data_IF_393132821169
#
_entry.id   IF_393132821169
#
_cell.length_a   1.000
_cell.length_b   1.000
_cell.length_c   1.000
_cell.angle_alpha   90.00
_cell.angle_beta   90.00
_cell.angle_gamma   90.00
#
_symmetry.space_group_name_H-M   'P 1'
#
loop_
_entity.id
_entity.type
_entity.pdbx_description
1 polymer ?
#
# COMPACT_ATOMS: atom_id res chain seq x y z
N UNK A 1 -70.45 -50.76 22.27
CA UNK A 1 -70.85 -51.94 21.37
C UNK A 1 -70.14 -51.49 19.55
N UNK A 2 -69.15 -52.27 19.39
CA UNK A 2 -68.17 -52.24 18.43
C UNK A 2 -67.30 -50.89 18.34
N UNK A 3 -66.23 -51.25 17.89
CA UNK A 3 -64.91 -52.32 16.98
C UNK A 3 -63.77 -51.73 16.45
N UNK A 4 -63.01 -52.49 16.78
CA UNK A 4 -61.16 -51.77 16.80
C UNK A 4 -61.40 -51.40 14.82
N UNK A 5 -60.71 -50.69 15.02
CA UNK A 5 -59.43 -50.74 13.71
C UNK A 5 -57.88 -50.01 13.83
N UNK A 6 -57.19 -50.78 13.92
CA UNK A 6 -55.65 -50.21 13.78
C UNK A 6 -55.15 -50.80 12.22
N UNK A 7 -54.67 -49.50 11.70
CA UNK A 7 -54.10 -50.08 10.08
C UNK A 7 -52.56 -49.41 10.33
N UNK A 8 -51.57 -50.09 10.02
CA UNK A 8 -50.33 -50.12 9.88
C UNK A 8 -50.47 -49.58 8.21
N UNK A 9 -50.12 -48.48 7.86
CA UNK A 9 -49.82 -48.64 6.30
C UNK A 9 -48.22 -48.35 6.12
N UNK A 10 -47.61 -48.93 5.53
CA UNK A 10 -45.85 -48.81 5.34
C UNK A 10 -46.26 -47.99 3.58
N UNK A 11 -45.65 -47.23 4.09
CA UNK A 11 -45.11 -46.64 2.44
C UNK A 11 -43.74 -46.00 2.29
N UNK A 12 -43.56 -47.69 1.89
CA UNK A 12 -42.17 -47.29 0.68
C UNK A 12 -41.82 -46.13 0.00
N UNK A 13 -40.90 -45.86 -0.14
CA UNK A 13 -39.87 -45.28 -0.98
C UNK A 13 -40.43 -44.09 -2.32
N UNK A 14 -40.06 -42.96 -1.28
CA UNK A 14 -39.42 -41.77 -2.63
C UNK A 14 -37.69 -41.19 -2.51
N UNK A 15 -36.96 -42.08 -2.62
CA UNK A 15 -35.64 -41.58 -2.73
C UNK A 15 -35.83 -40.09 -3.79
N UNK A 16 -35.51 -39.23 -2.78
CA UNK A 16 -35.38 -37.91 -3.76
C UNK A 16 -33.45 -37.75 -3.79
N UNK A 17 -33.70 -38.13 -5.35
CA UNK A 17 -32.51 -37.73 -5.84
C UNK A 17 -31.91 -36.44 -5.61
N UNK A 18 -31.24 -36.02 -4.75
CA UNK A 18 -30.68 -34.08 -5.15
C UNK A 18 -29.61 -34.75 -6.15
N UNK A 19 -29.87 -34.26 -7.23
CA UNK A 19 -29.38 -33.89 -8.34
C UNK A 19 -28.05 -32.47 -7.64
N UNK A 20 -27.48 -32.60 -6.93
CA UNK A 20 -26.07 -32.08 -6.50
C UNK A 20 -25.23 -31.11 -7.70
N UNK A 21 -25.99 -29.85 -8.35
CA UNK A 21 -25.09 -29.04 -9.07
C UNK A 21 -24.39 -29.10 -7.81
N UNK A 22 -23.21 -29.64 -8.82
CA UNK A 22 -22.03 -29.50 -8.55
C UNK A 22 -21.54 -27.88 -9.02
N UNK A 23 -21.73 -26.81 -8.00
CA UNK A 23 -20.87 -25.71 -8.12
C UNK A 23 -19.40 -25.61 -8.74
N UNK A 24 -19.19 -26.18 -10.05
CA UNK A 24 -18.00 -25.91 -10.51
C UNK A 24 -18.32 -24.42 -11.15
N UNK A 25 -17.64 -23.35 -10.55
CA UNK A 25 -17.97 -21.86 -10.60
C UNK A 25 -16.30 -21.83 -11.21
N UNK A 26 -15.56 -22.24 -12.06
CA UNK A 26 -14.56 -22.53 -12.74
C UNK A 26 -14.08 -22.10 -14.12
N UNK A 27 -15.48 -21.72 -14.57
CA UNK A 27 -15.56 -21.27 -16.39
C UNK A 27 -15.56 -19.75 -16.15
N UNK A 28 -14.65 -19.10 -15.49
CA UNK A 28 -14.50 -17.44 -16.00
C UNK A 28 -13.52 -17.53 -17.73
N UNK A 29 -14.59 -17.62 -18.21
CA UNK A 29 -14.21 -16.87 -19.65
C UNK A 29 -13.92 -15.92 -19.86
N UNK A 30 -12.87 -15.42 -19.56
CA UNK A 30 -12.37 -13.87 -19.96
C UNK A 30 -12.70 -13.41 -21.31
N UNK A 31 -12.19 -11.88 -21.40
CA UNK A 31 -12.64 -11.29 -22.30
C UNK A 31 -11.69 -11.71 -23.43
N UNK A 32 -11.77 -11.59 -24.80
CA UNK A 32 -11.31 -10.61 -25.57
C UNK A 32 -10.57 -9.58 -25.46
N UNK A 33 -9.42 -8.91 -25.56
CA UNK A 33 -9.31 -7.33 -25.20
C UNK A 33 -8.72 -6.99 -26.61
N UNK A 34 -9.01 -5.79 -26.61
CA UNK A 34 -8.73 -4.98 -28.03
C UNK A 34 -7.14 -4.86 -28.77
N UNK A 35 -7.13 -4.98 -29.99
CA UNK A 35 -5.98 -5.37 -30.51
C UNK A 35 -4.85 -4.24 -29.96
N UNK A 36 -4.90 -3.24 -29.57
CA UNK A 36 -3.61 -2.40 -28.81
C UNK A 36 -3.51 -2.63 -27.63
N UNK A 37 -4.28 -3.16 -26.53
CA UNK A 37 -4.10 -3.94 -25.57
C UNK A 37 -3.11 -5.23 -25.50
N UNK A 38 -3.98 -6.20 -26.21
CA UNK A 38 -3.41 -7.26 -26.68
C UNK A 38 -1.69 -7.22 -27.07
N UNK A 39 -1.56 -6.18 -27.96
CA UNK A 39 0.00 -5.87 -28.77
C UNK A 39 0.66 -5.02 -27.70
N UNK A 40 0.33 -4.16 -26.67
CA UNK A 40 1.10 -3.88 -25.63
C UNK A 40 1.35 -4.92 -24.72
N UNK A 41 0.47 -5.69 -24.15
CA UNK A 41 0.55 -6.84 -23.52
C UNK A 41 1.59 -7.82 -23.68
N UNK A 42 1.75 -8.03 -25.00
CA UNK A 42 2.66 -8.95 -25.34
C UNK A 42 3.86 -8.76 -25.67
N UNK A 43 4.28 -7.49 -26.01
CA UNK A 43 5.68 -6.41 -26.07
C UNK A 43 5.77 -6.30 -24.90
N UNK A 44 5.41 -6.03 -23.94
CA UNK A 44 5.69 -6.12 -22.18
C UNK A 44 6.12 -7.79 -21.66
N UNK A 45 5.28 -8.12 -21.91
CA UNK A 45 5.33 -9.34 -21.50
C UNK A 45 5.47 -10.66 -22.43
N UNK A 46 6.55 -10.82 -23.14
CA UNK A 46 6.39 -12.00 -24.49
C UNK A 46 6.43 -12.96 -23.68
N UNK A 47 7.27 -13.62 -22.40
CA UNK A 47 7.07 -15.14 -21.90
C UNK A 47 5.64 -15.11 -21.34
N UNK A 48 4.71 -14.33 -21.06
CA UNK A 48 3.30 -14.38 -20.17
C UNK A 48 2.79 -15.77 -20.71
N UNK A 49 2.06 -16.69 -19.79
CA UNK A 49 1.48 -17.97 -19.92
C UNK A 49 0.17 -17.63 -19.23
N UNK A 50 -1.22 -18.35 -20.09
CA UNK A 50 -2.46 -18.10 -20.01
C UNK A 50 -2.70 -16.94 -19.44
N UNK A 51 -2.98 -16.07 -19.88
CA UNK A 51 -3.27 -15.13 -19.63
C UNK A 51 -4.70 -15.02 -19.80
N UNK A 52 -5.84 -14.26 -19.07
CA UNK A 52 -7.33 -14.24 -18.71
C UNK A 52 -7.62 -12.80 -18.60
N UNK A 53 -7.94 -12.34 -19.53
CA UNK A 53 -8.55 -10.77 -19.76
C UNK A 53 -9.81 -10.78 -18.87
N UNK A 54 -10.10 -9.12 -18.43
CA UNK A 54 -11.34 -8.75 -17.70
C UNK A 54 -11.28 -7.60 -18.04
N UNK A 55 -12.47 -6.82 -17.57
CA UNK A 55 -12.27 -5.57 -17.69
C UNK A 55 -13.16 -4.47 -16.22
N UNK A 56 -11.86 -4.15 -15.51
CA UNK A 56 -12.43 -3.66 -14.19
C UNK A 56 -12.40 -2.25 -14.29
N UNK A 57 -13.60 -1.25 -14.26
CA UNK A 57 -13.92 -0.05 -14.03
C UNK A 57 -13.35 0.55 -15.53
N UNK A 58 -11.85 1.26 -15.61
CA UNK A 58 -11.82 1.56 -16.76
C UNK A 58 -10.61 1.09 -17.49
N UNK A 59 -9.89 0.30 -17.30
CA UNK A 59 -9.04 -0.92 -17.40
C UNK A 59 -9.38 -2.10 -17.80
N UNK A 60 -8.66 -2.53 -18.95
CA UNK A 60 -8.30 -4.34 -19.53
C UNK A 60 -7.30 -4.63 -18.01
N UNK A 61 -8.02 -5.49 -17.42
CA UNK A 61 -7.33 -5.90 -16.27
C UNK A 61 -6.89 -7.99 -16.92
N UNK A 62 -5.87 -8.01 -16.94
CA UNK A 62 -5.05 -9.40 -17.34
C UNK A 62 -3.94 -9.93 -16.21
N UNK A 63 -4.86 -11.41 -15.63
CA UNK A 63 -3.58 -12.36 -14.87
C UNK A 63 -3.16 -13.28 -15.49
N UNK A 64 -2.18 -13.56 -15.06
CA UNK A 64 -1.14 -14.51 -16.17
C UNK A 64 -0.11 -14.55 -15.27
N UNK A 65 0.83 -16.27 -16.10
CA UNK A 65 2.01 -16.55 -14.84
C UNK A 65 3.17 -15.54 -15.45
N UNK A 66 3.73 -15.38 -15.05
CA UNK A 66 5.21 -14.63 -15.61
C UNK A 66 6.52 -14.85 -14.96
N UNK A 67 7.49 -15.52 -15.39
CA UNK A 67 8.39 -15.86 -14.64
C UNK A 67 8.68 -17.05 -13.89
N UNK A 68 7.41 -17.73 -13.22
CA UNK A 68 7.03 -18.45 -12.38
C UNK A 68 5.97 -17.51 -11.28
N UNK A 69 5.82 -16.58 -11.32
CA UNK A 69 4.97 -15.71 -10.33
C UNK A 69 3.13 -15.73 -11.62
N UNK A 70 2.25 -15.45 -10.20
CA UNK A 70 1.04 -15.06 -10.82
C UNK A 70 1.48 -13.46 -10.98
N UNK A 71 0.46 -13.20 -11.98
CA UNK A 71 0.86 -11.65 -12.04
C UNK A 71 -0.56 -11.28 -12.64
N UNK A 72 -0.85 -9.75 -12.24
CA UNK A 72 -1.98 -9.03 -12.91
C UNK A 72 -1.60 -7.70 -13.18
N UNK A 73 -2.05 -7.41 -14.02
CA UNK A 73 -0.92 -6.42 -15.00
C UNK A 73 -2.40 -5.21 -15.36
N UNK A 74 -2.26 -4.09 -15.74
CA UNK A 74 -3.17 -2.61 -16.02
C UNK A 74 -3.12 -2.16 -17.32
N UNK A 75 -3.91 -2.35 -18.25
CA UNK A 75 -3.79 -1.39 -19.42
C UNK A 75 -5.13 -0.48 -19.53
N UNK A 76 -4.97 0.68 -20.13
CA UNK A 76 -6.05 1.65 -20.56
C UNK A 76 -6.73 0.52 -22.42
N UNK A 77 -7.43 0.94 -22.78
CA UNK A 77 -8.16 0.81 -23.55
C UNK A 77 -7.26 1.35 -25.00
N UNK A 78 -6.25 2.38 -24.69
CA UNK A 78 -5.22 2.26 -25.76
C UNK A 78 -3.97 1.70 -25.63
N UNK A 79 -3.98 0.34 -25.05
CA UNK A 79 -3.06 0.00 -24.85
C UNK A 79 -1.40 0.44 -23.93
N UNK A 80 -2.28 1.62 -23.03
CA UNK A 80 -1.51 2.14 -21.97
C UNK A 80 -1.22 1.48 -20.85
N UNK A 81 0.17 1.12 -20.62
CA UNK A 81 0.11 -0.12 -19.46
C UNK A 81 0.68 0.87 -18.24
N UNK A 82 -0.59 0.50 -17.09
CA UNK A 82 -0.28 1.54 -15.99
C UNK A 82 -0.11 0.92 -13.86
N UNK A 83 -0.23 -0.64 -14.48
CA UNK A 83 0.34 -1.01 -13.15
C UNK A 83 0.20 -2.20 -13.44
N UNK A 84 1.41 -2.99 -12.50
CA UNK A 84 1.14 -4.55 -12.25
C UNK A 84 1.25 -5.09 -11.01
N UNK A 85 1.16 -6.09 -10.35
CA UNK A 85 0.79 -6.69 -9.69
C UNK A 85 1.46 -7.57 -9.56
N UNK A 86 2.83 -8.28 -8.83
CA UNK A 86 3.44 -9.16 -9.00
C UNK A 86 3.37 -10.10 -7.53
N UNK A 87 2.90 -11.71 -7.79
CA UNK A 87 3.30 -12.15 -6.19
C UNK A 87 4.31 -12.95 -6.19
N UNK A 88 5.10 -12.32 -4.81
CA UNK A 88 5.95 -12.65 -4.42
C UNK A 88 6.42 -13.49 -3.49
N UNK A 89 7.33 -14.19 -3.04
CA UNK A 89 7.27 -14.82 -1.46
C UNK A 89 8.08 -13.56 -0.66
N UNK A 90 7.42 -13.82 0.19
CA UNK A 90 8.11 -13.03 1.90
C UNK A 90 9.57 -12.96 1.52
N UNK A 91 10.39 -14.23 1.18
CA UNK A 91 11.62 -14.03 1.11
C UNK A 91 12.55 -13.55 0.45
N UNK A 92 11.44 -12.90 -1.08
CA UNK A 92 12.07 -11.85 -1.96
C UNK A 92 11.59 -10.59 -1.72
N UNK A 93 11.46 -10.09 -0.62
CA UNK A 93 11.03 -8.57 0.02
C UNK A 93 12.59 -8.33 0.03
N UNK A 94 13.21 -6.95 -0.11
CA UNK A 94 14.28 -6.00 0.38
C UNK A 94 14.42 -6.43 2.52
N UNK A 95 15.65 -6.38 2.12
CA UNK A 95 15.64 -6.90 3.57
C UNK A 95 15.14 -5.60 4.64
N UNK A 96 15.11 -4.62 4.05
CA UNK A 96 14.61 -3.66 4.89
C UNK A 96 13.08 -3.88 5.16
N UNK A 97 12.45 -4.20 3.64
CA UNK A 97 10.83 -4.20 4.29
C UNK A 97 10.64 -5.36 5.09
N UNK A 98 11.44 -6.67 5.13
CA UNK A 98 10.99 -7.71 6.00
C UNK A 98 11.34 -7.15 7.56
N UNK A 99 12.21 -6.19 7.64
CA UNK A 99 13.07 -5.83 8.71
C UNK A 99 12.18 -5.25 9.17
N UNK A 100 11.25 -4.49 8.66
CA UNK A 100 10.33 -3.04 9.16
C UNK A 100 8.93 -3.89 9.21
N UNK A 101 8.78 -4.88 8.93
CA UNK A 101 7.72 -5.76 9.38
C UNK A 101 7.65 -6.85 10.81
N UNK A 102 9.20 -7.11 10.69
CA UNK A 102 9.35 -8.23 11.87
C UNK A 102 9.43 -6.83 13.21
N UNK A 103 9.62 -5.45 12.85
CA UNK A 103 9.34 -4.49 14.27
C UNK A 103 8.42 -4.00 13.98
N UNK A 104 7.11 -4.10 13.29
CA UNK A 104 5.95 -3.80 13.35
C UNK A 104 5.27 -4.34 14.35
N UNK A 105 3.82 -3.17 14.70
CA UNK A 105 2.87 -3.59 14.96
C UNK A 105 2.42 -5.20 15.05
N UNK A 106 1.82 -5.63 13.63
CA UNK A 106 2.45 -6.58 12.91
C UNK A 106 3.24 -8.24 13.40
N UNK A 107 4.29 -7.88 13.73
CA UNK A 107 5.27 -8.51 13.76
C UNK A 107 4.83 -10.18 13.88
N UNK A 108 4.08 -10.57 14.94
CA UNK A 108 3.54 -11.89 15.36
C UNK A 108 2.21 -12.36 14.55
N UNK A 109 1.78 -11.74 13.45
CA UNK A 109 0.38 -12.26 12.67
C UNK A 109 1.34 -13.19 11.61
N UNK A 110 0.25 -13.79 10.80
CA UNK A 110 1.03 -14.78 9.81
C UNK A 110 0.73 -13.96 8.53
N UNK A 111 1.90 -14.10 7.72
CA UNK A 111 2.06 -13.57 6.56
C UNK A 111 1.12 -14.67 5.35
N UNK A 112 -0.07 -14.10 4.94
CA UNK A 112 -0.51 -15.14 3.86
C UNK A 112 -0.10 -14.85 2.11
N UNK A 113 0.07 -13.65 1.95
CA UNK A 113 0.50 -13.38 0.36
C UNK A 113 1.44 -11.80 0.83
N UNK A 114 2.72 -12.07 -0.30
CA UNK A 114 3.42 -10.66 -0.57
C UNK A 114 3.15 -10.38 -1.96
N UNK A 115 3.27 -9.16 -2.46
CA UNK A 115 3.03 -8.35 -3.45
C UNK A 115 4.23 -7.25 -3.53
N UNK A 116 5.04 -7.35 -5.14
CA UNK A 116 5.50 -6.10 -5.62
C UNK A 116 4.60 -5.34 -6.45
N UNK A 117 4.10 -4.23 -6.24
CA UNK A 117 3.05 -3.06 -7.15
C UNK A 117 4.15 -1.78 -7.82
N UNK A 118 4.25 -2.15 -9.15
CA UNK A 118 4.71 -1.44 -10.01
C UNK A 118 3.37 -0.60 -10.65
N UNK A 119 3.78 1.11 -10.23
CA UNK A 119 2.53 1.77 -11.44
C UNK A 119 3.62 2.63 -12.11
N UNK A 120 2.99 3.05 -13.12
CA UNK A 120 3.20 4.08 -14.11
C UNK A 120 3.65 4.81 -13.75
N UNK A 121 5.30 5.64 -14.08
CA UNK A 121 5.99 6.87 -13.17
C UNK A 121 5.66 7.10 -11.97
N UNK A 122 5.46 6.28 -10.81
CA UNK A 122 5.96 5.94 -9.76
C UNK A 122 6.69 4.64 -9.66
N UNK A 123 7.11 4.46 -8.20
CA UNK A 123 8.36 3.86 -7.65
C UNK A 123 7.56 2.78 -6.80
N UNK A 124 8.40 1.79 -7.10
CA UNK A 124 7.88 0.00 -6.32
C UNK A 124 7.55 0.19 -5.05
N UNK A 125 6.29 0.03 -5.01
CA UNK A 125 5.50 -0.76 -3.27
C UNK A 125 5.29 -2.04 -3.08
N UNK A 126 5.88 -2.29 -2.18
CA UNK A 126 5.69 -3.58 -0.94
C UNK A 126 4.36 -4.08 -0.57
N UNK A 127 3.53 -4.99 -1.02
CA UNK A 127 2.50 -5.37 -0.04
C UNK A 127 2.90 -6.51 0.80
N UNK A 128 2.67 -6.39 1.89
CA UNK A 128 2.47 -7.39 3.20
C UNK A 128 0.92 -8.13 3.48
N UNK A 129 0.13 -8.63 3.22
CA UNK A 129 -1.10 -9.13 3.34
C UNK A 129 -0.66 -10.07 4.80
N UNK A 130 -1.28 -10.08 5.54
CA UNK A 130 -1.22 -10.42 7.07
C UNK A 130 -2.33 -10.67 8.32
N UNK A 131 -2.57 -11.76 8.74
CA UNK A 131 -4.05 -12.35 9.11
C UNK A 131 -3.44 -12.77 10.20
N UNK A 132 -4.53 -12.12 11.73
CA UNK A 132 -4.74 -12.79 13.45
C UNK A 132 -6.10 -12.78 13.22
N UNK A 133 -6.02 -14.46 13.63
CA UNK A 133 -7.54 -14.37 14.03
C UNK A 133 -8.76 -14.49 12.87
N UNK A 134 -9.37 -13.49 13.10
CA UNK A 134 -10.33 -13.07 12.01
C UNK A 134 -10.01 -11.31 11.61
N UNK A 135 -9.02 -11.15 11.82
CA UNK A 135 -8.97 -9.66 10.94
C UNK A 135 -7.33 -10.05 10.35
N UNK A 136 -7.53 -9.30 8.73
CA UNK A 136 -6.52 -8.90 8.37
C UNK A 136 -6.24 -7.77 7.84
N UNK A 137 -4.90 -7.27 7.59
CA UNK A 137 -4.53 -5.99 7.36
C UNK A 137 -3.41 -6.18 6.19
N UNK A 138 -3.47 -4.96 5.46
CA UNK A 138 -2.63 -4.90 4.02
C UNK A 138 -1.32 -3.89 4.59
N UNK A 139 -0.19 -3.70 4.51
CA UNK A 139 1.14 -3.20 4.74
C UNK A 139 1.41 -2.67 3.97
N UNK A 140 1.61 -1.74 3.29
CA UNK A 140 2.14 -1.35 2.32
C UNK A 140 3.56 -0.73 2.75
N UNK A 141 4.53 -0.87 1.75
CA UNK A 141 6.52 -0.27 2.01
C UNK A 141 6.88 0.48 0.91
N UNK A 142 7.81 0.77 1.06
CA UNK A 142 8.97 1.62 0.27
C UNK A 142 9.73 0.19 0.02
N UNK A 143 10.61 0.90 -0.67
CA UNK A 143 11.91 -0.03 -0.77
C UNK A 143 12.75 -0.51 0.46
N UNK A 144 12.61 0.79 1.19
CA UNK A 144 13.62 1.05 2.24
C UNK A 144 12.48 0.44 3.58
N UNK A 145 11.78 -0.01 3.53
CA UNK A 145 10.70 -0.62 4.45
C UNK A 145 10.12 0.78 5.05
N UNK A 146 10.13 2.01 5.02
CA UNK A 146 9.09 2.93 5.26
C UNK A 146 7.74 2.51 5.15
N UNK A 147 6.62 2.54 6.33
CA UNK A 147 5.09 2.28 5.90
C UNK A 147 4.44 3.57 5.31
N UNK A 148 4.43 3.06 4.23
CA UNK A 148 3.02 4.23 3.13
C UNK A 148 1.86 4.20 4.20
N UNK A 149 1.25 3.08 4.12
CA UNK A 149 -0.07 2.70 4.66
C UNK A 149 -0.44 1.74 5.39
N UNK A 150 -0.90 1.98 6.22
CA UNK A 150 -1.85 0.09 6.74
C UNK A 150 -3.30 0.32 7.02
N UNK A 151 -3.99 -0.47 6.11
CA UNK A 151 -5.45 -0.69 5.84
C UNK A 151 -6.38 -2.03 6.41
N UNK A 152 -7.28 -1.93 6.65
CA UNK A 152 -8.04 -3.41 6.88
C UNK A 152 -7.58 -4.11 5.38
N UNK A 153 -7.90 -5.60 5.02
CA UNK A 153 -7.31 -5.81 4.22
C UNK A 153 -9.11 -5.67 3.73
N UNK A 154 -9.23 -5.73 1.81
CA UNK A 154 -10.60 -5.50 1.14
C UNK A 154 -10.33 -5.80 -0.15
N UNK A 155 -11.18 -6.86 -0.51
CA UNK A 155 -11.22 -7.19 -2.06
C UNK A 155 -10.93 -6.11 -2.88
N UNK A 156 -9.80 -6.63 -3.98
CA UNK A 156 -9.33 -5.54 -5.14
C UNK A 156 -9.21 -4.02 -5.26
N UNK A 157 -8.70 -3.71 -3.71
CA UNK A 157 -8.14 -2.56 -3.15
C UNK A 157 -6.80 -2.04 -3.72
N UNK A 158 -6.39 -2.48 -4.61
CA UNK A 158 -4.98 -1.91 -5.63
C UNK A 158 -5.44 -1.84 -6.69
N UNK A 159 -5.71 -0.40 -7.18
CA UNK A 159 -5.75 -0.27 -8.38
C UNK A 159 -4.63 0.90 -9.07
N UNK A 160 -4.56 0.60 -10.72
CA UNK A 160 -3.81 2.02 -11.11
C UNK A 160 -3.97 3.87 -10.35
N UNK A 161 -3.09 4.28 -10.80
CA UNK A 161 -3.38 5.53 -9.99
C UNK A 161 -2.71 6.54 -10.98
N UNK A 162 -3.77 6.83 -11.47
CA UNK A 162 -3.77 8.32 -12.51
C UNK A 162 -2.63 9.64 -11.88
N UNK A 163 -1.72 10.03 -11.96
CA UNK A 163 -1.43 11.63 -11.55
C UNK A 163 -1.72 12.54 -11.88
N UNK A 164 -2.34 13.51 -11.38
CA UNK A 164 -3.07 14.98 -11.56
C UNK A 164 -1.47 15.42 -12.01
N UNK A 165 -2.40 16.30 -13.42
CA UNK A 165 -1.25 16.91 -13.83
C UNK A 165 -0.42 18.09 -13.04
N UNK A 166 -0.98 18.87 -11.63
CA UNK A 166 -0.59 19.10 -11.00
C UNK A 166 0.58 18.95 -10.29
N UNK A 167 0.17 17.42 -9.56
CA UNK A 167 1.28 16.51 -9.11
C UNK A 167 2.76 16.10 -9.92
N UNK A 168 2.29 16.14 -10.97
CA UNK A 168 3.78 15.98 -12.03
C UNK A 168 4.15 17.26 -12.19
N UNK A 169 3.54 18.33 -12.47
CA UNK A 169 4.40 19.47 -11.72
C UNK A 169 4.84 19.92 -11.11
N UNK A 170 4.33 19.55 -9.54
CA UNK A 170 5.06 19.71 -8.39
C UNK A 170 6.33 19.18 -7.89
N UNK A 171 6.14 17.41 -8.83
CA UNK A 171 7.54 16.67 -8.71
C UNK A 171 8.27 17.41 -9.80
N UNK A 172 7.87 17.45 -11.19
CA UNK A 172 9.50 18.28 -11.82
C UNK A 172 9.54 19.14 -11.34
N UNK A 173 9.19 20.25 -10.67
CA UNK A 173 9.92 22.00 -10.35
C UNK A 173 10.87 21.85 -8.88
N UNK A 174 9.54 21.04 -7.90
CA UNK A 174 10.35 20.92 -6.17
C UNK A 174 10.64 19.85 -5.67
N UNK A 175 10.13 18.44 -6.67
CA UNK A 175 10.83 17.47 -6.07
C UNK A 175 11.38 16.37 -7.32
N UNK A 176 13.06 17.26 -8.38
CA UNK A 176 13.07 16.88 -9.33
C UNK A 176 13.38 15.51 -9.01
N UNK A 177 14.32 15.13 -8.06
CA UNK A 177 14.93 14.09 -7.98
C UNK A 177 14.31 12.70 -7.48
N UNK A 178 12.83 13.15 -6.92
CA UNK A 178 12.54 11.99 -6.37
C UNK A 178 11.22 11.40 -7.06
N UNK A 179 11.29 10.30 -6.70
CA UNK A 179 10.79 9.06 -7.42
C UNK A 179 9.09 8.77 -6.44
N UNK A 180 7.64 9.01 -6.73
CA UNK A 180 6.33 8.68 -6.13
C UNK A 180 6.44 7.31 -5.53
N UNK A 181 5.88 7.48 -4.68
CA UNK A 181 5.66 6.00 -4.40
C UNK A 181 3.99 5.74 -4.66
N UNK A 182 3.26 7.05 -3.65
CA UNK A 182 1.70 6.99 -3.71
C UNK A 182 1.29 8.37 -3.24
N UNK A 183 0.07 8.30 -3.66
CA UNK A 183 -0.92 9.60 -3.76
C UNK A 183 -2.10 9.31 -2.89
N UNK A 184 -2.43 9.88 -1.77
CA UNK A 184 -3.62 9.48 -0.42
C UNK A 184 -4.41 10.45 -0.38
N UNK A 185 -5.34 10.61 -0.11
CA UNK A 185 -7.17 11.29 0.24
C UNK A 185 -6.74 11.54 1.52
N UNK A 186 -6.99 12.56 2.15
CA UNK A 186 -7.03 12.86 3.43
C UNK A 186 -7.74 14.25 3.64
N UNK A 187 -8.11 14.47 4.73
CA UNK A 187 -9.67 15.66 5.31
C UNK A 187 -8.96 16.85 4.78
N UNK A 188 -7.56 17.37 4.78
CA UNK A 188 -6.89 18.34 4.25
C UNK A 188 -6.71 18.23 2.60
N UNK A 189 -6.56 17.22 2.00
CA UNK A 189 -5.87 17.25 0.79
C UNK A 189 -5.52 16.33 0.37
N UNK A 190 -4.51 16.19 -0.25
CA UNK A 190 -3.47 14.63 -0.75
C UNK A 190 -2.29 14.89 -0.03
N UNK A 191 -1.61 13.64 0.14
CA UNK A 191 -0.62 13.38 0.76
C UNK A 191 0.49 12.64 -0.41
N UNK A 192 1.59 12.40 -0.66
CA UNK A 192 2.57 12.22 -1.44
C UNK A 192 2.90 11.63 -0.87
N UNK A 193 3.91 10.57 -0.85
CA UNK A 193 4.46 9.18 -0.46
C UNK A 193 5.87 9.53 -1.95
N UNK A 194 7.05 9.71 -1.08
CA UNK A 194 8.22 9.49 -2.14
C UNK A 194 9.76 9.23 -1.72
N UNK A 195 10.57 8.78 -2.42
CA UNK A 195 12.20 8.74 -2.41
C UNK A 195 12.76 9.79 -3.21
N UNK A 196 12.76 10.93 -2.37
CA UNK A 196 14.10 11.97 -2.55
C UNK A 196 15.51 11.49 -2.13
N UNK A 197 15.98 11.05 -3.27
CA UNK A 197 17.80 10.83 -2.82
C UNK A 197 17.89 10.01 -1.37
N UNK A 198 17.05 8.80 -1.71
CA UNK A 198 16.88 7.77 -1.10
C UNK A 198 16.66 8.10 0.96
N UNK A 199 15.91 9.25 0.55
CA UNK A 199 15.02 9.53 1.90
C UNK A 199 13.72 9.35 1.84
N UNK A 200 13.28 9.42 2.02
CA UNK A 200 11.45 8.88 2.43
C UNK A 200 10.93 10.11 2.62
N UNK A 201 9.97 10.80 2.18
CA UNK A 201 9.52 12.23 2.51
C UNK A 201 8.07 11.96 1.97
N UNK A 202 7.13 12.58 2.95
CA UNK A 202 5.73 12.53 2.78
C UNK A 202 5.62 14.40 3.17
N UNK A 203 4.87 14.57 1.51
CA UNK A 203 4.53 15.89 1.45
C UNK A 203 3.27 15.98 1.53
N UNK A 204 2.61 17.13 2.29
CA UNK A 204 0.97 17.49 1.94
C UNK A 204 0.38 18.79 0.84
N UNK A 205 -0.43 18.10 0.44
CA UNK A 205 -0.71 19.60 -0.28
C UNK A 205 -2.38 19.68 0.30
N UNK A 206 -2.75 20.39 0.04
CA UNK A 206 -4.43 20.87 0.34
C UNK A 206 -5.28 20.46 -1.12
N UNK A 207 -6.40 20.76 -0.82
CA UNK A 207 -7.18 20.09 -2.06
C UNK A 207 -7.20 20.87 -3.51
N UNK A 208 -6.52 21.89 -3.62
CA UNK A 208 -5.88 22.58 -4.84
C UNK A 208 -4.87 21.68 -5.59
N UNK A 209 -4.27 20.74 -5.04
CA UNK A 209 -2.52 20.64 -4.76
C UNK A 209 -1.48 21.41 -4.78
N UNK A 210 -1.83 22.38 -3.87
CA UNK A 210 -1.02 23.73 -3.69
C UNK A 210 -0.18 22.60 -2.70
N UNK A 211 1.36 22.52 -2.59
CA UNK A 211 2.05 22.37 -1.17
C UNK A 211 1.79 23.28 -0.09
N UNK A 212 1.99 22.33 1.01
CA UNK A 212 1.59 22.78 2.88
C UNK A 212 2.82 22.75 3.01
N UNK A 213 3.06 21.44 3.47
CA UNK A 213 4.82 20.89 3.52
C UNK A 213 5.42 19.89 3.00
N UNK A 214 6.22 19.83 3.49
CA UNK A 214 7.07 18.18 3.12
C UNK A 214 7.81 17.77 4.48
N UNK A 215 7.73 16.47 5.31
CA UNK A 215 8.56 16.05 6.21
C UNK A 215 9.42 14.38 6.06
N UNK A 216 10.39 14.30 6.88
CA UNK A 216 11.43 13.50 7.25
C UNK A 216 11.75 13.02 7.96
N UNK A 217 12.37 11.74 8.53
CA UNK A 217 13.17 11.54 9.27
C UNK A 217 14.26 11.60 9.37
N UNK A 218 14.63 11.90 9.95
CA UNK A 218 17.15 12.11 10.45
C UNK A 218 17.13 11.38 11.42
N UNK A 219 18.42 11.22 11.82
CA UNK A 219 19.09 10.76 12.33
C UNK A 219 19.99 11.80 13.34
N UNK A 220 20.34 11.68 14.88
CA UNK A 220 20.77 13.01 15.74
C UNK A 220 22.10 13.30 15.28
N UNK A 221 22.68 12.46 14.48
CA UNK A 221 23.72 12.94 13.48
C UNK A 221 24.03 14.01 12.14
N UNK A 222 21.89 13.96 12.10
CA UNK A 222 22.11 15.01 10.77
C UNK A 222 21.26 15.82 11.36
N UNK A 223 21.25 15.63 12.86
CA UNK A 223 20.83 17.18 13.06
C UNK A 223 21.31 18.38 12.85
N UNK A 224 21.27 19.79 12.76
CA UNK A 224 22.05 20.86 12.74
C UNK A 224 22.23 21.27 14.25
N UNK A 225 24.14 21.27 14.82
CA UNK A 225 24.39 21.40 15.82
C UNK A 225 23.90 22.60 16.82
N UNK A 226 23.44 23.27 16.28
CA UNK A 226 22.67 24.60 17.34
C UNK A 226 21.30 24.34 17.69
N UNK A 227 20.84 23.35 17.21
CA UNK A 227 19.05 22.99 17.20
C UNK A 227 19.52 21.74 18.10
N UNK A 228 20.68 20.82 18.05
CA UNK A 228 20.92 19.73 19.07
C UNK A 228 21.12 20.36 20.31
N UNK A 229 21.93 21.63 20.46
CA UNK A 229 22.27 22.43 21.87
C UNK A 229 21.09 23.30 22.36
N UNK A 230 20.14 23.85 22.00
CA UNK A 230 18.84 23.63 21.67
C UNK A 230 18.49 22.38 22.50
N UNK A 231 17.79 21.56 22.20
CA UNK A 231 17.38 20.25 22.85
C UNK A 231 18.01 20.22 23.66
N UNK A 232 19.14 19.53 24.38
CA UNK A 232 20.00 19.16 25.18
C UNK A 232 20.13 20.35 26.00
N UNK A 233 19.92 22.02 26.05
CA UNK A 233 19.60 22.92 26.95
C UNK A 233 17.98 22.94 27.55
N UNK A 234 17.85 22.13 26.31
CA UNK A 234 16.10 22.47 27.20
C UNK A 234 15.35 21.18 28.03
N UNK A 235 14.17 21.43 28.43
CA UNK A 235 13.18 20.68 29.67
C UNK A 235 13.39 18.88 29.49
N UNK A 236 13.51 18.52 28.33
CA UNK A 236 13.27 17.36 27.56
C UNK A 236 14.74 17.06 27.36
N UNK A 237 15.39 17.48 27.75
CA UNK A 237 17.40 16.53 27.40
C UNK A 237 17.82 15.27 27.86
N UNK A 238 16.72 15.40 28.96
CA UNK A 238 17.11 13.63 29.82
C UNK A 238 15.49 12.95 29.07
N UNK A 239 14.85 13.33 28.37
CA UNK A 239 13.58 12.22 28.26
C UNK A 239 14.66 11.64 27.04
N UNK A 240 14.05 10.20 26.90
CA UNK A 240 14.30 9.33 25.62
C UNK A 240 13.42 9.68 24.12
N UNK A 241 14.55 9.97 23.44
CA UNK A 241 14.57 10.71 22.15
C UNK A 241 13.48 9.49 21.51
N UNK A 242 12.68 9.38 20.74
CA UNK A 242 12.01 8.20 20.18
C UNK A 242 12.48 7.90 18.48
N UNK A 243 11.96 9.54 17.54
CA UNK A 243 12.14 9.54 16.43
C UNK A 243 11.99 11.15 16.40
N UNK A 244 13.03 11.66 15.21
CA UNK A 244 13.33 13.15 14.79
C UNK A 244 13.32 13.56 13.38
N UNK A 245 12.66 14.63 12.92
CA UNK A 245 11.75 14.74 11.94
C UNK A 245 12.13 15.95 11.75
N UNK A 246 12.50 16.83 10.25
CA UNK A 246 12.37 17.39 9.33
C UNK A 246 10.77 17.74 9.22
N UNK A 247 10.60 19.18 9.17
CA UNK A 247 9.40 19.61 8.18
C UNK A 247 9.79 20.72 7.96
N UNK A 248 9.13 21.17 6.74
CA UNK A 248 9.55 22.27 6.09
C UNK A 248 8.14 22.58 5.94
N UNK A 249 8.00 23.74 5.76
CA UNK A 249 6.23 24.38 5.12
C UNK A 249 6.73 26.15 5.49
N UNK A 250 5.65 26.37 5.02
CA UNK A 250 5.62 28.29 4.42
C UNK A 250 6.01 28.77 5.35
N UNK A 251 6.60 28.49 6.35
CA UNK A 251 7.07 29.37 7.39
C UNK A 251 8.78 28.87 7.72
N UNK A 252 9.17 28.19 7.21
CA UNK A 252 10.64 27.70 7.17
C UNK A 252 10.74 25.90 7.54
N UNK A 253 11.93 25.99 8.28
CA UNK A 253 12.25 24.54 8.30
C UNK A 253 12.23 24.22 10.36
N UNK A 254 11.78 23.34 10.82
CA UNK A 254 11.71 22.76 11.63
C UNK A 254 11.97 21.17 12.22
N UNK A 255 12.62 21.15 13.15
CA UNK A 255 12.71 19.91 13.76
C UNK A 255 12.43 19.59 15.04
N UNK A 256 11.09 18.21 14.66
CA UNK A 256 10.64 17.66 15.75
C UNK A 256 11.19 16.88 16.37
N UNK A 257 11.15 16.38 17.54
CA UNK A 257 11.66 16.00 18.31
C UNK A 257 10.63 15.39 19.16
N UNK A 258 9.85 13.99 18.92
CA UNK A 258 9.32 12.55 19.53
C UNK A 258 9.96 12.11 20.70
N UNK A 259 9.93 13.11 21.83
CA UNK A 259 10.38 12.15 23.16
C UNK A 259 9.45 11.13 24.30
N UNK A 260 9.46 10.11 24.70
CA UNK A 260 8.85 10.02 25.66
C UNK A 260 9.45 10.86 26.89
N UNK A 261 7.98 11.57 27.66
CA UNK A 261 8.53 11.98 28.99
C UNK A 261 6.82 11.71 29.94
N UNK A 262 7.51 11.60 30.83
CA UNK A 262 6.50 10.64 32.31
C UNK A 262 5.64 9.65 31.33
N UNK A 263 6.50 8.77 30.80
CA UNK A 263 5.35 7.63 30.06
C UNK A 263 4.37 7.81 29.13
N UNK A 264 4.07 8.95 28.32
CA UNK A 264 4.02 9.63 27.25
C UNK A 264 4.71 10.71 25.78
N UNK A 265 4.27 9.87 25.12
CA UNK A 265 4.90 10.72 23.75
C UNK A 265 4.45 12.15 23.42
N UNK A 266 5.18 13.41 23.35
CA UNK A 266 5.29 14.54 23.27
C UNK A 266 6.32 14.85 21.96
N UNK A 267 5.79 15.43 21.05
CA UNK A 267 6.54 16.26 20.11
C UNK A 267 7.07 17.65 20.49
N UNK A 268 8.31 17.71 20.66
CA UNK A 268 8.94 19.24 20.43
C UNK A 268 9.30 19.83 19.52
N UNK A 269 9.01 21.19 19.01
CA UNK A 269 9.11 21.61 17.74
C UNK A 269 10.20 22.73 17.92
N UNK A 270 11.75 22.73 17.32
CA UNK A 270 12.37 23.72 17.69
C UNK A 270 12.92 24.38 15.77
N UNK A 271 13.07 25.79 16.35
CA UNK A 271 12.65 26.64 15.08
C UNK A 271 14.76 26.19 14.25
N UNK A 272 14.76 26.57 13.38
CA UNK A 272 16.43 26.84 13.02
C UNK A 272 17.48 27.02 13.89
N UNK A 273 17.27 27.80 14.88
CA UNK A 273 18.86 28.44 15.53
C UNK A 273 18.16 27.54 16.85
N UNK A 274 17.49 26.71 16.86
CA UNK A 274 17.67 25.85 18.42
C UNK A 274 16.31 26.17 19.44
N UNK A 275 15.70 27.29 18.86
CA UNK A 275 14.41 27.58 20.46
C UNK A 275 13.20 26.82 20.08
N UNK A 276 12.73 26.54 21.14
CA UNK A 276 11.19 25.84 20.89
C UNK A 276 10.15 26.62 20.72
N UNK A 277 9.41 26.19 19.88
CA UNK A 277 8.30 27.19 18.95
C UNK A 277 6.59 26.11 18.96
#
# INVERSE_FOLDING_TARGET
>A
MNTRLILFTCIAGLTLFFSGCSKNDDDHQGIIPLPPVENAFQEKYPDAKNPVFEIEGNYYVVDFNNGGSETTAWFTDQGIWMMEKIDISFAQLPAAVSTAFKQSFYSNWTVDDTYAINRLNMGIVYKIEAEQSNSEVDLYYSQYGNLIKAVDDEINNDAPIVIPKEVSNLMEITFANAELLDIQQNSLGYELDMIDNQIYKVAQLNKDYRWQSTTWAMSEQEVPQIVMQGFESSAYASDKVQSIYTLLNANGTFYLFKVSHNGQDKTITFDVFGNIV
#
